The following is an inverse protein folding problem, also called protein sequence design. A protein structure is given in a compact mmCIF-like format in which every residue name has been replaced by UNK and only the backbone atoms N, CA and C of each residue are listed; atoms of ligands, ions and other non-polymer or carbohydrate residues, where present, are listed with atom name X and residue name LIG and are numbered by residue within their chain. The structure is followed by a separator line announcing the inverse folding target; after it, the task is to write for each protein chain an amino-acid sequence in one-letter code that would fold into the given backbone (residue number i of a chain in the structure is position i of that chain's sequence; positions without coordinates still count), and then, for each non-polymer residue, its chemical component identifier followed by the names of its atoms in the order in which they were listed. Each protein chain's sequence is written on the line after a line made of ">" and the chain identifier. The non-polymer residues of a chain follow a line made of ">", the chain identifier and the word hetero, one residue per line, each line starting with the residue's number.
data_IF_295111163521
#
_entry.id   IF_295111163521
#
_cell.length_a   1.000
_cell.length_b   1.000
_cell.length_c   1.000
_cell.angle_alpha   90.00
_cell.angle_beta   90.00
_cell.angle_gamma   90.00
#
_symmetry.space_group_name_H-M   'P 1'
#
loop_
_entity.id
_entity.type
_entity.pdbx_description
1 polymer ?
#
# COMPACT_ATOMS: atom_id res chain seq x y z
N UNK A 1 0.85 -3.84 14.06
CA UNK A 1 0.81 -3.86 12.58
C UNK A 1 0.06 -4.00 12.39
N UNK A 2 -1.01 -3.10 11.53
CA UNK A 2 -2.38 -3.30 10.66
C UNK A 2 -1.71 -3.61 8.94
N UNK A 3 -2.95 -4.44 9.09
CA UNK A 3 -2.52 -5.17 7.24
C UNK A 3 -4.00 -5.20 6.86
N UNK A 4 -3.79 -3.92 5.50
CA UNK A 4 -5.32 -3.81 4.62
C UNK A 4 -5.03 -4.41 3.42
N UNK A 5 -6.07 -4.78 3.43
CA UNK A 5 -6.03 -5.41 1.86
C UNK A 5 -6.79 -4.52 0.75
N UNK A 6 -5.90 -4.48 -0.21
CA UNK A 6 -6.19 -3.98 -1.28
C UNK A 6 -6.96 -4.29 -3.02
N UNK A 7 -8.17 -4.33 -2.80
CA UNK A 7 -9.35 -5.02 -3.73
C UNK A 7 -8.82 -4.20 -4.93
N UNK A 8 -8.67 -4.61 -6.60
CA UNK A 8 -8.73 -4.09 -7.20
C UNK A 8 -7.47 -3.53 -8.08
N UNK A 9 -6.49 -4.20 -6.90
CA UNK A 9 -4.69 -3.69 -7.46
C UNK A 9 -4.11 -4.25 -8.57
N UNK A 10 -4.81 -4.30 -10.02
CA UNK A 10 -4.53 -4.50 -10.83
C UNK A 10 -3.60 -4.03 -11.99
N UNK A 11 -3.03 -2.88 -11.33
CA UNK A 11 -2.33 -1.85 -12.29
C UNK A 11 -0.83 -1.33 -11.36
N UNK A 12 0.22 -2.37 -12.13
CA UNK A 12 1.27 -1.42 -10.90
C UNK A 12 1.29 0.37 -10.32
N UNK A 13 1.05 1.28 -11.71
CA UNK A 13 1.30 2.51 -11.45
C UNK A 13 -0.42 2.62 -10.90
N UNK A 14 -1.45 2.29 -10.39
CA UNK A 14 -2.26 2.55 -9.46
C UNK A 14 -1.39 2.19 -8.09
N UNK A 15 -0.26 0.79 -7.70
CA UNK A 15 0.18 0.55 -6.77
C UNK A 15 0.91 1.60 -6.53
N UNK A 16 1.86 1.75 -7.06
CA UNK A 16 3.02 2.96 -6.74
C UNK A 16 1.94 4.68 -6.14
N UNK A 17 1.29 4.81 -6.50
CA UNK A 17 0.67 6.18 -6.09
C UNK A 17 -0.15 6.04 -5.06
N UNK A 18 -0.50 4.65 -4.92
CA UNK A 18 -0.71 4.38 -2.76
C UNK A 18 0.32 4.08 -2.42
N UNK A 19 1.29 3.32 -2.39
CA UNK A 19 2.55 3.13 -1.74
C UNK A 19 3.11 4.77 -1.30
N UNK A 20 3.21 5.86 -2.66
CA UNK A 20 3.54 6.88 -1.93
C UNK A 20 2.53 7.65 -1.47
N UNK A 21 1.17 7.56 -1.71
CA UNK A 21 -0.10 8.14 -0.50
C UNK A 21 0.17 7.67 0.86
N UNK A 22 0.27 6.64 1.13
CA UNK A 22 0.44 6.00 2.52
C UNK A 22 2.07 6.38 2.89
N UNK A 23 3.14 6.11 2.20
CA UNK A 23 4.15 6.89 2.85
C UNK A 23 4.50 8.50 3.78
N UNK A 24 3.41 9.21 2.68
CA UNK A 24 2.72 10.32 3.15
C UNK A 24 1.81 10.42 4.46
N UNK A 25 1.54 9.32 4.61
CA UNK A 25 0.49 9.65 6.03
C UNK A 25 1.18 9.37 7.08
N UNK A 26 0.80 10.63 8.08
CA UNK A 26 1.46 10.53 9.42
C UNK A 26 0.95 9.67 10.73
N UNK A 27 1.90 8.88 11.00
CA UNK A 27 2.08 7.76 11.49
C UNK A 27 2.12 6.31 11.03
N UNK A 28 2.73 6.40 9.49
CA UNK A 28 3.15 5.19 8.79
C UNK A 28 5.13 5.38 9.10
N UNK A 29 5.18 4.67 9.66
CA UNK A 29 7.28 4.38 9.58
C UNK A 29 7.45 3.96 8.73
N UNK A 30 7.12 2.75 8.15
CA UNK A 30 7.30 2.20 7.01
C UNK A 30 6.37 1.46 6.03
N UNK A 31 5.50 1.76 5.00
CA UNK A 31 4.54 1.37 4.25
C UNK A 31 5.27 0.28 3.26
N UNK A 32 4.81 -0.86 3.57
CA UNK A 32 5.10 -1.78 2.06
C UNK A 32 4.01 -2.08 1.32
N UNK A 33 3.80 -1.69 0.41
CA UNK A 33 2.44 -2.41 -0.78
C UNK A 33 2.97 -3.20 -1.47
N UNK A 34 2.10 -4.41 -1.08
CA UNK A 34 2.37 -5.66 -2.23
C UNK A 34 1.69 -5.97 -2.78
N UNK A 35 1.57 -5.63 -4.28
CA UNK A 35 0.47 -5.68 -5.08
C UNK A 35 0.37 -6.59 -5.52
N UNK A 36 1.63 -8.00 -6.23
CA UNK A 36 0.96 -9.14 -5.94
C UNK A 36 0.15 -9.49 -5.15
N UNK A 37 0.05 -9.46 -3.83
CA UNK A 37 -1.17 -10.00 -2.91
C UNK A 37 -1.81 -8.65 -2.76
N UNK A 38 -1.96 -8.07 -2.92
CA UNK A 38 -3.22 -7.31 -2.85
C UNK A 38 -2.99 -6.41 -0.98
N UNK A 39 -1.84 -6.55 -0.60
CA UNK A 39 -1.72 -6.29 0.50
C UNK A 39 -1.08 -5.26 1.00
N UNK A 40 -1.70 -4.52 2.01
CA UNK A 40 -0.67 -3.07 2.48
C UNK A 40 -0.29 -3.66 3.94
N UNK A 41 0.92 -2.76 4.45
CA UNK A 41 1.17 -3.04 6.09
C UNK A 41 2.04 -2.33 6.04
N UNK A 42 1.47 -1.70 7.21
CA UNK A 42 2.59 -0.47 8.50
C UNK A 42 2.87 -1.56 9.34
#
# INVERSE_FOLDING_TARGET
>A
MKSYRLEGLDCANCAMKIEKGVQKINGVKEATVNFTSGKLTD
#
